data_IF_629930621430
#
_entry.id   IF_629930621430
#
_cell.length_a   1.000
_cell.length_b   1.000
_cell.length_c   1.000
_cell.angle_alpha   90.00
_cell.angle_beta   90.00
_cell.angle_gamma   90.00
#
_symmetry.space_group_name_H-M   'P 1'
#
loop_
_entity.id
_entity.type
_entity.pdbx_description
1 polymer ?
#
# COMPACT_ATOMS: atom_id res chain seq x y z
N UNK A 1 -11.48 -11.47 -12.25
CA UNK A 1 -10.95 -11.04 -11.03
C UNK A 1 -10.88 -9.23 -10.84
N UNK A 2 -11.61 -7.97 -10.24
CA UNK A 2 -11.45 -6.65 -10.19
C UNK A 2 -10.20 -6.59 -10.10
N UNK A 3 -9.47 -5.20 -10.40
CA UNK A 3 -8.35 -4.92 -9.63
C UNK A 3 -8.71 -3.14 -9.25
N UNK A 4 -9.59 -3.21 -8.31
CA UNK A 4 -10.10 -1.74 -8.12
C UNK A 4 -9.02 -0.60 -8.05
N UNK A 5 -7.51 -0.47 -7.70
CA UNK A 5 -6.79 0.06 -8.03
C UNK A 5 -6.53 -0.10 -9.21
N UNK A 6 -6.58 -0.65 -10.14
CA UNK A 6 -5.98 -0.51 -12.01
C UNK A 6 -4.41 -0.40 -11.66
N UNK A 7 -4.22 -1.24 -10.69
CA UNK A 7 -2.31 -1.20 -10.84
C UNK A 7 -1.96 -1.96 -11.41
N UNK A 8 -1.15 -1.98 -12.27
CA UNK A 8 -0.46 -2.70 -13.29
C UNK A 8 0.71 -3.66 -12.79
N UNK A 9 0.34 -4.93 -12.43
CA UNK A 9 0.91 -5.96 -11.64
C UNK A 9 2.10 -6.33 -13.06
N UNK A 10 2.20 -6.30 -14.23
CA UNK A 10 3.02 -7.20 -14.92
C UNK A 10 3.40 -8.51 -14.79
N UNK A 11 4.57 -8.91 -14.54
CA UNK A 11 4.18 -10.50 -14.62
C UNK A 11 4.79 -10.58 -13.03
N UNK A 12 4.54 -9.57 -12.27
CA UNK A 12 4.95 -9.55 -10.32
C UNK A 12 3.92 -10.49 -10.23
N UNK A 13 3.71 -11.63 -9.63
CA UNK A 13 2.74 -12.39 -9.06
C UNK A 13 2.42 -12.24 -8.10
N UNK A 14 3.78 -11.75 -6.84
CA UNK A 14 3.61 -11.36 -5.29
C UNK A 14 2.64 -9.95 -5.77
N UNK A 15 2.67 -9.20 -6.75
CA UNK A 15 1.98 -7.82 -6.29
C UNK A 15 0.41 -7.96 -6.91
N UNK A 16 0.70 -9.09 -7.75
CA UNK A 16 -0.69 -9.58 -8.46
C UNK A 16 -1.87 -10.34 -7.12
N UNK A 17 -0.91 -10.81 -6.12
CA UNK A 17 -1.65 -11.75 -5.17
C UNK A 17 -1.88 -10.37 -4.20
N UNK A 18 -1.19 -9.67 -3.94
CA UNK A 18 -1.70 -8.53 -2.89
C UNK A 18 -2.80 -7.52 -3.73
N UNK A 19 -2.82 -7.48 -4.92
CA UNK A 19 -3.72 -6.82 -5.25
C UNK A 19 -5.51 -7.67 -5.23
N UNK A 20 -4.97 -8.82 -5.42
CA UNK A 20 -6.48 -10.02 -5.31
C UNK A 20 -6.82 -9.95 -3.25
N UNK A 21 -5.99 -9.60 -2.53
CA UNK A 21 -5.96 -9.12 -1.25
C UNK A 21 -6.82 -8.03 -1.04
N UNK A 22 -6.46 -6.71 -1.81
CA UNK A 22 -7.27 -5.81 -1.37
C UNK A 22 -8.54 -6.00 -1.76
N UNK A 23 -9.21 -6.22 -3.14
CA UNK A 23 -10.22 -6.46 -3.50
C UNK A 23 -11.04 -7.06 -3.02
N UNK A 24 -10.84 -8.49 -2.16
CA UNK A 24 -11.44 -8.91 -1.06
C UNK A 24 -11.41 -8.34 0.10
N UNK A 25 -10.54 -7.02 0.95
CA UNK A 25 -10.45 -7.12 2.46
C UNK A 25 -11.44 -6.08 2.82
N UNK A 26 -12.40 -6.08 2.96
CA UNK A 26 -13.48 -5.11 3.37
C UNK A 26 -13.03 -4.19 4.97
N UNK A 27 -12.15 -4.41 5.37
CA UNK A 27 -11.62 -3.87 6.74
C UNK A 27 -11.00 -2.67 5.89
N UNK A 28 -9.69 -3.07 5.33
CA UNK A 28 -9.32 -1.50 4.14
C UNK A 28 -10.13 -0.71 3.69
N UNK A 29 -10.99 -1.62 2.91
CA UNK A 29 -11.49 -0.42 1.87
C UNK A 29 -12.37 0.22 2.92
N UNK A 30 -13.11 -0.29 3.75
CA UNK A 30 -14.17 0.61 4.93
C UNK A 30 -12.96 1.78 6.09
N UNK A 31 -11.94 1.18 5.68
CA UNK A 31 -10.91 2.73 6.68
C UNK A 31 -10.60 3.48 5.48
N UNK A 32 -10.59 3.09 3.84
CA UNK A 32 -10.39 4.45 2.74
C UNK A 32 -11.47 5.07 2.95
N UNK A 33 -12.95 4.74 3.19
CA UNK A 33 -13.97 5.47 3.27
C UNK A 33 -14.60 6.16 4.45
N UNK A 34 -13.95 5.74 5.30
CA UNK A 34 -14.33 6.14 7.06
C UNK A 34 -13.08 7.87 7.00
N UNK A 35 -11.93 7.37 6.56
CA UNK A 35 -11.14 8.63 6.17
C UNK A 35 -11.40 9.61 5.19
N UNK A 36 -12.29 9.04 4.10
CA UNK A 36 -13.10 9.62 3.39
C UNK A 36 -13.97 10.80 3.81
N UNK A 37 -14.66 10.14 4.52
CA UNK A 37 -16.16 10.85 4.95
C UNK A 37 -15.33 11.77 6.16
N UNK A 38 -14.25 11.43 6.55
CA UNK A 38 -13.58 12.31 7.60
C UNK A 38 -13.49 13.66 6.70
N UNK A 39 -12.30 13.13 6.03
CA UNK A 39 -11.57 14.14 4.85
C UNK A 39 -12.56 15.20 4.34
N UNK A 40 -13.32 14.61 3.70
CA UNK A 40 -14.64 15.22 2.53
C UNK A 40 -15.55 16.06 3.30
N UNK A 41 -17.09 14.73 3.70
CA UNK A 41 -17.97 15.24 4.60
C UNK A 41 -17.58 16.56 5.60
N UNK A 42 -16.47 15.82 6.64
CA UNK A 42 -16.46 16.64 7.94
C UNK A 42 -15.50 17.50 8.16
N UNK A 43 -14.21 18.11 7.08
CA UNK A 43 -13.59 18.80 7.16
C UNK A 43 -13.54 19.55 5.84
N UNK A 44 -14.30 19.44 4.85
CA UNK A 44 -14.57 20.06 3.76
C UNK A 44 -13.20 20.14 2.68
N UNK A 45 -12.15 18.98 2.77
CA UNK A 45 -10.84 18.96 1.88
C UNK A 45 -11.22 17.52 0.78
N UNK A 46 -10.04 18.17 0.46
CA UNK A 46 -9.95 17.10 -0.55
C UNK A 46 -10.32 15.32 -0.54
N UNK A 47 -10.42 14.40 -1.71
CA UNK A 47 -10.37 13.21 -1.38
C UNK A 47 -9.59 12.04 -0.45
N UNK A 48 -9.14 11.44 -0.02
CA UNK A 48 -8.71 10.21 0.79
C UNK A 48 -9.28 9.02 0.69
N UNK A 49 -9.98 9.25 -0.35
CA UNK A 49 -10.64 7.59 -0.56
C UNK A 49 -10.49 6.52 -1.40
N UNK A 50 -10.66 5.79 -1.99
CA UNK A 50 -10.28 4.43 -2.98
C UNK A 50 -9.44 5.27 -4.20
N UNK A 51 -10.21 6.42 -4.46
CA UNK A 51 -9.36 7.42 -5.54
C UNK A 51 -8.29 8.03 -5.62
N UNK A 52 -7.92 8.67 -4.30
CA UNK A 52 -6.64 8.93 -3.84
C UNK A 52 -5.78 7.94 -3.62
N UNK A 53 -6.06 6.60 -3.04
CA UNK A 53 -5.00 5.58 -2.66
C UNK A 53 -4.43 5.01 -4.33
N UNK A 54 -5.80 5.09 -5.10
CA UNK A 54 -5.17 4.53 -6.59
C UNK A 54 -4.30 5.60 -7.18
N UNK A 55 -4.47 6.71 -7.01
CA UNK A 55 -3.41 7.68 -7.86
C UNK A 55 -2.37 7.21 -7.38
N UNK A 56 -2.27 7.94 -5.83
CA UNK A 56 -1.27 7.74 -4.74
C UNK A 56 -0.37 6.09 -5.51
N UNK A 57 -0.62 4.89 -5.48
CA UNK A 57 -0.27 3.79 -5.75
C UNK A 57 0.63 3.61 -6.93
N UNK A 58 -0.29 4.10 -7.79
CA UNK A 58 0.22 4.15 -9.75
C UNK A 58 1.18 5.21 -9.79
N UNK A 59 1.43 6.30 -9.03
CA UNK A 59 2.43 7.04 -9.24
C UNK A 59 3.63 7.00 -8.51
N UNK A 60 3.66 6.15 -7.23
CA UNK A 60 4.75 5.90 -6.68
C UNK A 60 5.06 4.04 -7.59
N UNK A 61 4.43 3.46 -8.31
CA UNK A 61 5.01 1.96 -8.27
C UNK A 61 5.87 2.83 -10.24
N UNK A 62 4.92 3.65 -10.87
CA UNK A 62 5.44 3.96 -11.50
C UNK A 62 7.00 4.67 -11.68
N UNK A 63 7.51 5.56 -10.76
CA UNK A 63 8.53 6.04 -10.04
C UNK A 63 9.33 5.48 -9.91
N UNK A 64 9.22 4.29 -8.44
CA UNK A 64 9.86 2.98 -8.48
C UNK A 64 10.51 2.45 -10.08
N UNK A 65 9.34 2.06 -10.61
CA UNK A 65 10.37 1.54 -11.86
C UNK A 65 11.27 2.66 -12.98
N UNK A 66 10.70 3.40 -12.82
CA UNK A 66 11.82 4.57 -14.00
C UNK A 66 13.19 4.50 -12.80
N UNK A 67 13.12 4.58 -11.38
CA UNK A 67 14.24 4.96 -10.75
C UNK A 67 15.11 3.48 -11.51
N UNK A 68 14.18 2.10 -11.00
CA UNK A 68 15.01 0.95 -11.42
C UNK A 68 15.34 0.81 -12.47
N UNK A 69 14.93 1.33 -13.74
CA UNK A 69 15.25 1.69 -15.06
C UNK A 69 16.39 2.58 -15.16
N UNK A 70 16.79 3.35 -14.41
CA UNK A 70 18.33 4.29 -14.10
C UNK A 70 19.00 3.58 -13.47
N UNK A 71 19.12 2.75 -13.23
CA UNK A 71 20.08 1.55 -12.61
C UNK A 71 20.11 1.99 -10.53
N UNK A 72 18.58 2.75 -10.46
CA UNK A 72 18.96 3.06 -8.89
C UNK A 72 18.43 1.11 -8.51
N UNK A 73 19.33 1.07 -7.11
CA UNK A 73 18.78 -0.15 -6.26
C UNK A 73 17.96 0.44 -5.06
N UNK A 74 16.93 -0.67 -5.04
CA UNK A 74 15.51 -0.89 -4.14
C UNK A 74 16.58 -0.88 -2.75
N UNK A 75 16.24 -0.19 -1.70
CA UNK A 75 17.06 -0.57 -0.32
C UNK A 75 16.47 -1.88 -0.19
N UNK A 76 15.19 -2.28 -0.48
CA UNK A 76 15.02 -4.12 0.32
C UNK A 76 15.45 -4.84 -0.73
N UNK A 77 16.11 -4.84 -1.94
CA UNK A 77 16.97 -5.27 -2.76
C UNK A 77 18.68 -5.41 -2.18
N UNK A 78 18.94 -4.49 -2.02
CA UNK A 78 20.30 -3.98 -1.63
C UNK A 78 20.57 -4.19 -0.52
N UNK A 79 19.96 -4.01 0.45
CA UNK A 79 20.33 -4.16 1.89
C UNK A 79 19.67 -5.43 2.85
N UNK A 80 18.94 -6.29 2.21
CA UNK A 80 18.21 -7.41 2.44
C UNK A 80 18.23 -8.43 1.35
N UNK A 81 18.65 -8.66 0.54
CA UNK A 81 19.02 -10.08 -1.08
C UNK A 81 17.66 -10.17 -1.55
N UNK A 82 16.48 -8.99 -1.11
CA UNK A 82 15.01 -9.64 -1.91
C UNK A 82 15.16 -8.92 -3.84
N UNK A 83 13.78 -9.22 -4.16
CA UNK A 83 14.10 -8.83 -5.38
C UNK A 83 13.48 -7.16 -6.04
N UNK A 84 13.24 -7.05 -7.16
CA UNK A 84 12.53 -5.84 -7.33
C UNK A 84 11.32 -5.88 -6.95
N UNK A 85 10.97 -7.00 -7.19
CA UNK A 85 9.18 -7.62 -7.52
C UNK A 85 8.87 -7.06 -5.84
N UNK A 86 9.82 -7.42 -5.28
CA UNK A 86 8.97 -7.19 -3.73
C UNK A 86 9.53 -5.89 -3.35
N UNK A 87 10.19 -4.82 -3.82
CA UNK A 87 10.30 -3.23 -3.92
C UNK A 87 8.70 -2.84 -4.55
N UNK A 88 8.59 -3.60 -5.77
CA UNK A 88 7.25 -3.09 -5.57
C UNK A 88 5.84 -3.19 -4.22
N UNK A 89 5.80 -4.68 -4.47
CA UNK A 89 4.59 -5.18 -3.51
C UNK A 89 5.01 -3.82 -2.20
N UNK A 90 6.34 -3.57 -1.63
CA UNK A 90 6.45 -2.50 -0.60
C UNK A 90 6.17 -1.22 -1.02
N UNK A 91 6.61 -0.98 -2.14
CA UNK A 91 5.78 0.54 -2.12
C UNK A 91 4.38 0.91 -2.61
N UNK A 92 3.61 -0.62 -3.16
CA UNK A 92 2.21 -0.32 -3.25
C UNK A 92 1.56 -0.31 -1.91
N UNK A 93 1.77 -1.49 -1.15
CA UNK A 93 1.24 -1.51 0.09
C UNK A 93 1.32 -0.29 0.69
N UNK A 94 2.73 0.72 1.22
CA UNK A 94 2.74 2.02 1.81
C UNK A 94 1.94 2.78 1.43
N UNK A 95 1.95 3.04 -0.32
CA UNK A 95 0.59 3.78 -0.43
C UNK A 95 -0.44 3.98 -0.36
N UNK A 96 -1.36 2.41 -0.60
CA UNK A 96 -2.29 2.62 0.13
C UNK A 96 -2.64 2.47 1.22
N UNK A 97 -1.84 2.26 2.23
CA UNK A 97 -2.43 2.63 3.75
C UNK A 97 -1.41 3.69 4.25
N UNK A 98 -0.79 4.33 3.44
CA UNK A 98 -0.34 5.97 4.12
C UNK A 98 -0.87 6.93 5.11
N UNK A 99 -2.52 7.00 4.87
CA UNK A 99 -3.21 7.94 5.50
C UNK A 99 -4.39 7.03 6.23
N UNK A 100 -4.60 5.57 6.55
CA UNK A 100 -5.75 5.36 6.86
C UNK A 100 -5.69 5.83 8.55
N UNK A 101 -4.91 6.49 9.00
CA UNK A 101 -5.30 7.34 10.51
C UNK A 101 -6.11 8.23 10.55
N UNK A 102 -6.33 9.02 8.60
CA UNK A 102 -6.93 9.70 8.68
C UNK A 102 -8.71 9.25 9.10
N UNK A 103 -9.38 8.10 9.23
CA UNK A 103 -10.33 6.95 9.79
C UNK A 103 -10.51 7.67 11.24
N UNK A 104 -9.74 8.03 12.05
CA UNK A 104 -9.62 8.01 13.71
C UNK A 104 -9.13 9.72 13.50
N UNK A 105 -8.54 10.71 13.39
CA UNK A 105 -8.20 11.82 13.60
C UNK A 105 -7.26 12.79 12.05
N UNK A 106 -7.36 13.76 12.20
CA UNK A 106 -6.81 14.31 11.06
C UNK A 106 -5.01 14.77 11.64
N UNK A 107 -4.94 15.11 12.66
CA UNK A 107 -3.46 15.78 13.09
C UNK A 107 -2.84 14.60 13.25
N UNK A 108 -1.51 14.21 12.90
CA UNK A 108 -0.35 13.11 12.80
C UNK A 108 -1.15 12.11 12.40
N UNK A 109 -2.34 12.07 11.40
CA UNK A 109 -2.52 10.67 10.82
C UNK A 109 -1.88 9.57 10.50
N UNK A 110 -0.44 10.26 9.65
CA UNK A 110 0.55 9.47 9.59
C UNK A 110 0.75 8.33 10.57
N UNK A 111 1.28 9.02 11.49
CA UNK A 111 1.30 8.42 12.94
C UNK A 111 0.68 7.20 13.35
N UNK A 112 -0.74 7.67 13.28
CA UNK A 112 -1.93 6.35 13.49
C UNK A 112 -1.93 5.57 12.28
N UNK A 113 -1.88 5.76 11.10
CA UNK A 113 -1.39 5.23 10.17
C UNK A 113 -1.11 3.39 10.44
N UNK A 114 0.51 4.06 10.71
CA UNK A 114 1.26 2.61 10.91
C UNK A 114 0.88 1.66 11.62
N UNK A 115 0.48 1.53 13.04
CA UNK A 115 -0.25 0.74 13.77
C UNK A 115 -1.96 -0.07 13.54
N UNK A 116 -2.67 0.75 12.30
CA UNK A 116 -3.44 0.61 11.13
C UNK A 116 -3.47 -0.85 10.46
N UNK A 117 -2.07 -0.20 10.47
CA UNK A 117 -1.65 -0.84 8.68
C UNK A 117 -0.91 -2.23 9.34
N UNK A 118 -0.34 -2.67 10.25
CA UNK A 118 0.04 -3.67 10.50
C UNK A 118 -0.56 -4.73 10.73
N UNK A 119 -1.54 -4.67 11.23
CA UNK A 119 -2.64 -5.85 10.97
C UNK A 119 -2.89 -6.26 9.88
N UNK A 120 -3.31 -5.43 9.14
CA UNK A 120 -3.65 -5.89 6.93
C UNK A 120 -2.69 -6.67 6.74
N UNK A 121 -1.42 -6.07 7.31
CA UNK A 121 0.03 -6.36 6.25
C UNK A 121 0.11 -7.64 6.92
N UNK A 122 -0.07 -8.20 8.11
CA UNK A 122 0.45 -9.26 8.53
C UNK A 122 -0.70 -10.15 7.83
N UNK A 123 -1.94 -9.93 7.53
CA UNK A 123 -2.72 -10.66 6.86
C UNK A 123 -2.71 -10.83 5.43
N UNK A 124 -2.07 -9.92 5.17
CA UNK A 124 -1.79 -9.43 3.66
C UNK A 124 -0.59 -10.36 3.11
N UNK A 125 0.14 -10.87 3.87
CA UNK A 125 1.59 -10.98 3.44
C UNK A 125 1.86 -12.18 3.59
N UNK A 126 1.35 -12.92 4.64
CA UNK A 126 1.89 -14.46 5.32
C UNK A 126 1.37 -15.25 4.36
N UNK A 127 0.70 -14.99 3.32
CA UNK A 127 0.68 -16.72 2.13
C UNK A 127 1.64 -16.48 1.49
N UNK A 128 2.45 -15.45 1.43
CA UNK A 128 3.54 -15.28 -0.02
C UNK A 128 4.71 -15.01 0.29
N UNK A 129 5.36 -14.78 1.92
CA UNK A 129 6.36 -14.70 2.19
C UNK A 129 6.69 -15.16 3.85
N UNK A 130 8.06 -15.16 3.82
CA UNK A 130 8.24 -16.04 5.14
C UNK A 130 7.81 -15.06 5.98
N UNK A 131 8.15 -15.45 7.26
CA UNK A 131 7.85 -14.77 8.39
C UNK A 131 8.89 -13.60 8.89
N UNK A 132 9.84 -13.94 8.06
CA UNK A 132 11.48 -12.90 8.13
C UNK A 132 11.17 -11.81 6.69
N UNK A 133 10.85 -12.00 5.65
CA UNK A 133 10.49 -11.85 4.59
C UNK A 133 9.57 -10.25 4.78
N UNK A 134 7.93 -10.98 5.73
CA UNK A 134 6.90 -10.17 5.58
C UNK A 134 7.34 -9.41 6.96
N UNK A 135 7.99 -9.04 7.96
CA UNK A 135 8.47 -8.71 8.68
C UNK A 135 9.29 -7.37 8.35
N UNK A 136 10.21 -7.80 7.23
CA UNK A 136 11.11 -6.91 6.50
C UNK A 136 10.35 -5.88 5.31
N UNK A 137 9.22 -6.17 4.99
CA UNK A 137 8.17 -5.72 4.13
C UNK A 137 7.42 -4.81 5.02
N UNK A 138 7.59 -5.23 6.37
CA UNK A 138 6.41 -4.16 7.13
C UNK A 138 6.60 -3.52 7.95
N UNK A 139 8.14 -2.89 8.31
CA UNK A 139 9.13 -2.70 8.62
C UNK A 139 9.45 -0.63 8.29
#
# INVERSE_FOLDING_TARGET
MSNILSIPFKENEKLKAVLDFVDEDAELQTLWRCSNVIAVDRLGYNDHGPVHVKIVANGALKMLRLLVAKGVEPSVKKDYGMSVEDAEVVVVLASIMHDLGLALVREAHEVYSAPLALGILRRCLSPYYSAEEATIISS
#
